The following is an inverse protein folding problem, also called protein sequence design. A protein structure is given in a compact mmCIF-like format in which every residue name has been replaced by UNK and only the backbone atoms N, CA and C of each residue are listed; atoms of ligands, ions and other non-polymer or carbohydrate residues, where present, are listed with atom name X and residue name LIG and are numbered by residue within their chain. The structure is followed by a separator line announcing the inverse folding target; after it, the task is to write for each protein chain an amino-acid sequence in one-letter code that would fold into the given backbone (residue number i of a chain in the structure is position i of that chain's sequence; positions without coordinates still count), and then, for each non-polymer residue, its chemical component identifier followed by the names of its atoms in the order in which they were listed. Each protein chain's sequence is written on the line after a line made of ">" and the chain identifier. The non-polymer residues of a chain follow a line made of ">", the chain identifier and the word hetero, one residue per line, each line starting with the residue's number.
data_IF_351028884369
#
_entry.id   IF_351028884369
#
_cell.length_a   1.000
_cell.length_b   1.000
_cell.length_c   1.000
_cell.angle_alpha   90.00
_cell.angle_beta   90.00
_cell.angle_gamma   90.00
#
_symmetry.space_group_name_H-M   'P 1'
#
loop_
_entity.id
_entity.type
_entity.pdbx_description
1 polymer ?
#
# COMPACT_ATOMS: atom_id res chain seq x y z
N UNK A 1 -16.05 1.00 6.07
CA UNK A 1 -16.02 1.51 4.46
C UNK A 1 -16.15 0.24 3.56
N UNK A 2 -17.44 0.36 2.75
CA UNK A 2 -16.95 -0.42 0.83
C UNK A 2 -16.42 -0.20 -0.03
N UNK A 3 -15.83 -0.41 -0.34
CA UNK A 3 -14.86 -0.21 -1.97
C UNK A 3 -14.88 -1.17 -3.19
N UNK A 4 -15.26 -0.15 -4.12
CA UNK A 4 -15.33 -0.84 -5.11
C UNK A 4 -13.89 -1.15 -5.46
N UNK A 5 -13.26 -2.80 -5.79
CA UNK A 5 -12.12 -3.11 -6.49
C UNK A 5 -11.92 -2.34 -7.94
N UNK A 6 -10.58 -2.84 -8.62
CA UNK A 6 -10.46 -2.68 -10.19
C UNK A 6 -10.27 -4.09 -10.05
N UNK A 7 -11.28 -4.53 -11.17
CA UNK A 7 -10.91 -5.93 -11.91
C UNK A 7 -10.19 -6.09 -13.13
N UNK A 8 -8.98 -6.27 -13.29
CA UNK A 8 -8.14 -6.49 -14.65
C UNK A 8 -8.21 -7.72 -15.66
N UNK A 9 -8.03 -7.83 -16.94
CA UNK A 9 -8.09 -9.07 -17.56
C UNK A 9 -7.38 -9.01 -18.60
N UNK A 10 -6.55 -9.97 -19.06
CA UNK A 10 -6.12 -10.09 -20.57
C UNK A 10 -6.75 -10.42 -21.56
N UNK A 11 -7.11 -9.66 -22.83
CA UNK A 11 -7.65 -10.41 -23.67
C UNK A 11 -7.54 -11.50 -24.74
N UNK A 12 -5.88 -11.73 -24.56
CA UNK A 12 -5.62 -12.82 -25.37
C UNK A 12 -5.55 -14.40 -24.15
N UNK A 13 -5.22 -14.25 -23.40
CA UNK A 13 -5.08 -15.34 -22.30
C UNK A 13 -6.20 -15.66 -21.04
N UNK A 14 -7.03 -14.56 -21.60
CA UNK A 14 -8.55 -14.20 -20.00
C UNK A 14 -7.83 -14.56 -18.50
N UNK A 15 -6.35 -14.36 -18.44
CA UNK A 15 -5.54 -14.04 -16.87
C UNK A 15 -6.60 -12.95 -16.22
N UNK A 16 -7.15 -13.15 -15.21
CA UNK A 16 -7.90 -12.31 -14.37
C UNK A 16 -6.93 -11.76 -13.49
N UNK A 17 -7.15 -10.00 -12.69
CA UNK A 17 -6.63 -10.19 -11.01
C UNK A 17 -7.83 -8.80 -10.64
N UNK A 18 -7.22 -8.83 -9.53
CA UNK A 18 -8.21 -7.18 -9.07
C UNK A 18 -7.01 -6.55 -7.82
N UNK A 19 -7.14 -5.35 -7.71
CA UNK A 19 -6.87 -4.78 -6.68
C UNK A 19 -7.30 -5.11 -5.40
N UNK A 20 -8.35 -5.77 -5.12
CA UNK A 20 -9.12 -6.59 -4.31
C UNK A 20 -7.59 -7.48 -3.52
N UNK A 21 -6.89 -7.40 -3.87
CA UNK A 21 -5.47 -8.63 -3.56
C UNK A 21 -4.38 -7.62 -2.91
N UNK A 22 -4.51 -6.02 -2.85
CA UNK A 22 -3.44 -5.28 -1.84
C UNK A 22 -4.36 -5.54 -0.63
N UNK A 23 -5.68 -5.89 -0.08
CA UNK A 23 -5.81 -5.62 0.96
C UNK A 23 -5.45 -6.23 2.25
N UNK A 24 -5.07 -7.48 1.36
CA UNK A 24 -4.02 -8.14 2.77
C UNK A 24 -3.18 -7.51 3.56
N UNK A 25 -2.46 -6.65 1.86
CA UNK A 25 -0.87 -5.83 2.36
C UNK A 25 0.10 -7.27 3.00
N UNK A 26 1.13 -6.33 3.27
CA UNK A 26 2.28 -7.21 3.93
C UNK A 26 2.55 -6.66 5.26
N UNK A 27 3.40 -6.94 6.70
CA UNK A 27 3.75 -6.45 7.42
C UNK A 27 5.20 -7.20 7.03
N UNK A 28 6.51 -6.59 8.01
CA UNK A 28 7.83 -6.52 7.66
C UNK A 28 7.97 -6.58 9.43
N UNK A 29 8.72 -7.69 9.74
CA UNK A 29 8.90 -7.52 11.28
C UNK A 29 10.71 -6.95 11.27
N UNK A 30 10.70 -6.15 12.50
CA UNK A 30 12.14 -5.66 12.02
C UNK A 30 12.84 -5.78 12.85
N UNK A 31 14.13 -6.19 13.00
CA UNK A 31 15.21 -6.66 13.90
C UNK A 31 14.64 -6.43 15.54
N UNK A 32 14.30 -4.94 15.75
CA UNK A 32 13.51 -4.21 16.82
C UNK A 32 12.38 -4.91 17.43
N UNK A 33 12.12 -5.66 16.87
CA UNK A 33 10.62 -6.60 16.76
C UNK A 33 9.22 -5.86 16.33
N UNK A 34 9.19 -4.37 15.62
CA UNK A 34 8.63 -3.47 14.98
C UNK A 34 8.25 -4.15 13.57
N UNK A 35 6.44 -3.75 13.29
CA UNK A 35 5.73 -3.93 12.19
C UNK A 35 6.13 -3.02 11.12
N UNK A 36 6.26 -2.76 9.98
CA UNK A 36 6.23 -1.72 8.89
C UNK A 36 5.11 -1.95 7.95
N UNK A 37 4.73 -1.91 7.83
CA UNK A 37 3.87 -1.65 6.52
C UNK A 37 4.41 -1.48 5.08
N UNK A 38 4.62 -2.56 4.34
CA UNK A 38 5.23 -2.31 2.90
C UNK A 38 4.13 -2.21 2.18
N UNK A 39 4.09 -1.39 0.86
CA UNK A 39 3.75 -0.74 0.04
C UNK A 39 3.23 -2.17 -1.04
N UNK A 40 2.29 -2.54 -0.88
CA UNK A 40 2.07 -3.66 -1.81
C UNK A 40 1.43 -2.91 -2.93
N UNK A 41 2.06 -3.73 -4.62
CA UNK A 41 1.22 -3.25 -5.97
C UNK A 41 0.67 -4.31 -6.23
N UNK A 42 -0.07 -4.26 -7.74
CA UNK A 42 -0.60 -5.10 -8.49
C UNK A 42 0.70 -5.61 -9.54
N UNK A 43 1.21 -6.59 -9.36
CA UNK A 43 2.04 -7.19 -10.08
C UNK A 43 1.89 -8.69 -10.93
N UNK A 44 2.46 -9.14 -12.40
CA UNK A 44 2.08 -10.02 -12.59
C UNK A 44 4.26 -11.24 -11.96
N UNK A 45 3.55 -12.22 -11.46
CA UNK A 45 4.60 -13.05 -10.85
C UNK A 45 4.51 -14.40 -12.11
N UNK A 46 5.62 -14.73 -12.56
CA UNK A 46 5.71 -15.69 -13.71
C UNK A 46 5.75 -16.97 -12.73
N UNK A 47 6.09 -17.31 -11.96
CA UNK A 47 6.08 -18.82 -10.92
C UNK A 47 4.81 -18.65 -10.70
N UNK A 48 4.05 -17.83 -10.13
CA UNK A 48 2.51 -18.18 -9.92
C UNK A 48 1.42 -18.20 -11.22
N UNK A 49 2.12 -17.68 -12.31
CA UNK A 49 1.33 -17.38 -13.55
C UNK A 49 -0.06 -16.60 -13.42
N UNK A 50 -0.03 -16.04 -12.50
CA UNK A 50 -1.18 -14.79 -11.99
C UNK A 50 -0.68 -13.59 -11.78
N UNK A 51 -1.54 -12.42 -11.72
CA UNK A 51 -1.60 -11.42 -11.11
C UNK A 51 -1.33 -11.41 -9.68
N UNK A 52 -0.59 -10.76 -8.69
CA UNK A 52 -0.24 -10.97 -7.48
C UNK A 52 -0.26 -9.81 -6.86
N UNK A 53 -0.45 -9.70 -5.57
CA UNK A 53 0.49 -8.65 -4.81
C UNK A 53 1.63 -8.91 -5.02
N UNK A 54 2.60 -7.65 -5.04
CA UNK A 54 4.26 -7.47 -5.00
C UNK A 54 4.56 -6.43 -4.61
N UNK A 55 5.63 -6.62 -3.88
CA UNK A 55 6.34 -5.36 -2.99
C UNK A 55 6.65 -4.24 -3.91
N UNK A 56 6.07 -3.05 -3.62
CA UNK A 56 7.01 -1.81 -4.33
C UNK A 56 8.22 -1.14 -3.54
N UNK A 57 9.19 -1.55 -4.25
CA UNK A 57 10.64 -1.11 -3.82
C UNK A 57 10.85 0.60 -4.88
N UNK A 58 9.76 0.83 -5.15
CA UNK A 58 10.42 2.59 -6.05
C UNK A 58 11.01 3.14 -4.85
N UNK A 59 12.27 3.90 -4.51
CA UNK A 59 13.05 4.36 -4.20
C UNK A 59 12.36 6.11 -4.47
N UNK A 60 12.05 6.23 -5.76
CA UNK A 60 11.41 6.99 -6.09
C UNK A 60 10.00 7.81 -5.28
N UNK A 61 9.40 6.45 -5.18
CA UNK A 61 8.00 6.64 -4.74
C UNK A 61 8.03 7.02 -3.27
N UNK A 62 8.83 6.07 -2.54
CA UNK A 62 9.81 6.10 -1.36
C UNK A 62 9.84 7.63 -0.71
N UNK A 63 10.53 7.96 -1.62
CA UNK A 63 11.28 9.33 -1.01
C UNK A 63 10.29 10.56 -1.29
N UNK A 64 9.11 10.28 -2.15
CA UNK A 64 8.09 11.34 -2.47
C UNK A 64 6.90 11.05 -1.54
N UNK A 65 7.02 10.07 -0.65
CA UNK A 65 5.86 9.66 0.44
C UNK A 65 6.57 10.16 1.75
N UNK A 66 7.81 10.11 2.10
CA UNK A 66 8.66 10.68 2.79
C UNK A 66 8.38 12.26 3.00
N UNK A 67 8.98 12.90 1.56
CA UNK A 67 8.81 14.61 1.45
C UNK A 67 7.38 15.03 1.64
N UNK A 68 6.51 14.51 0.83
CA UNK A 68 5.02 14.46 1.37
C UNK A 68 4.56 14.54 2.78
N UNK A 69 5.04 13.54 3.82
CA UNK A 69 5.01 13.38 5.24
C UNK A 69 5.48 14.36 6.10
N UNK A 70 6.97 14.94 5.71
CA UNK A 70 7.37 15.95 6.22
C UNK A 70 6.96 17.12 6.31
N UNK A 71 6.64 17.41 4.94
CA UNK A 71 5.81 18.70 4.36
C UNK A 71 4.61 19.12 5.45
N UNK A 72 3.91 18.36 5.62
CA UNK A 72 2.74 17.67 6.31
C UNK A 72 2.83 18.10 7.71
N UNK A 73 4.34 17.53 8.12
CA UNK A 73 4.56 18.15 9.56
C UNK A 73 4.83 19.59 9.65
N UNK A 74 5.51 19.72 8.67
CA UNK A 74 6.01 21.22 9.03
C UNK A 74 4.64 22.17 8.88
N UNK A 75 3.69 21.89 7.69
CA UNK A 75 2.91 22.95 7.55
C UNK A 75 1.78 22.74 8.93
N UNK A 76 1.33 21.76 9.77
CA UNK A 76 0.94 21.53 11.02
C UNK A 76 1.63 22.13 12.13
N UNK A 77 2.76 22.24 11.78
CA UNK A 77 3.85 22.88 12.77
C UNK A 77 4.06 24.71 12.66
N UNK A 78 3.98 25.07 11.66
CA UNK A 78 3.49 26.43 11.27
C UNK A 78 2.16 27.11 11.54
N UNK A 79 1.22 25.79 11.51
CA UNK A 79 -0.39 26.40 11.54
C UNK A 79 -0.15 26.22 13.07
N UNK A 80 0.09 25.49 14.25
CA UNK A 80 0.35 26.19 15.62
C UNK A 80 0.75 27.26 15.91
N UNK A 81 1.99 27.41 15.38
CA UNK A 81 2.52 28.59 15.96
C UNK A 81 1.74 29.78 15.84
N UNK A 82 1.57 30.26 14.23
CA UNK A 82 0.08 30.79 13.83
C UNK A 82 -0.92 30.85 15.14
N UNK A 83 -1.94 29.77 15.25
CA UNK A 83 -2.63 29.48 16.35
C UNK A 83 -2.12 30.22 17.75
N UNK A 84 -1.26 29.81 17.87
CA UNK A 84 -0.97 30.34 19.21
C UNK A 84 -0.14 31.64 19.83
N UNK A 85 0.03 32.55 18.38
CA UNK A 85 0.39 33.92 18.27
C UNK A 85 -0.50 35.13 18.58
N UNK A 86 -2.24 33.95 18.02
CA UNK A 86 -3.14 35.08 18.23
C UNK A 86 -3.74 35.40 19.34
N UNK A 87 -4.49 36.42 19.58
CA UNK A 87 -5.02 36.75 20.45
C UNK A 87 -6.61 36.00 21.10
N UNK A 88 -7.05 35.27 20.19
CA UNK A 88 -8.27 34.44 20.07
C UNK A 88 -7.93 32.85 20.41
N UNK A 89 -6.50 32.73 20.84
CA UNK A 89 -5.98 31.05 21.17
C UNK A 89 -6.05 31.60 23.10
N UNK A 90 -5.59 32.74 23.18
CA UNK A 90 -5.47 33.36 24.77
C UNK A 90 -6.84 33.45 25.26
N UNK A 91 -7.50 33.50 24.55
CA UNK A 91 -9.40 33.55 25.06
C UNK A 91 -9.95 32.16 25.21
N UNK A 92 -9.08 30.90 24.87
CA UNK A 92 -9.58 30.10 24.12
C UNK A 92 -10.56 29.41 23.41
N UNK A 93 -10.61 30.37 22.62
CA UNK A 93 -11.44 29.97 21.08
C UNK A 93 -10.78 28.91 20.17
N UNK A 94 -9.78 28.37 19.90
CA UNK A 94 -9.33 28.15 19.55
C UNK A 94 -8.68 26.63 19.81
N UNK A 95 -8.89 26.12 20.73
CA UNK A 95 -8.74 24.91 21.43
C UNK A 95 -9.34 23.26 20.28
N UNK A 96 -10.35 23.73 19.97
CA UNK A 96 -10.64 22.24 18.93
C UNK A 96 -9.60 22.16 17.67
N UNK A 97 -9.09 23.31 17.22
CA UNK A 97 -8.08 23.06 15.91
C UNK A 97 -6.75 22.75 16.75
N UNK A 98 -6.53 23.45 17.65
CA UNK A 98 -5.15 22.79 18.39
C UNK A 98 -5.22 20.89 18.29
N UNK A 99 -6.00 20.64 19.02
CA UNK A 99 -6.30 19.46 19.43
C UNK A 99 -6.32 18.55 18.23
N UNK A 100 -6.95 18.95 17.02
CA UNK A 100 -6.83 18.91 15.79
C UNK A 100 -5.40 18.61 14.96
N UNK A 101 -4.20 19.53 15.28
CA UNK A 101 -3.29 19.61 14.75
C UNK A 101 -2.21 18.76 15.80
N UNK A 102 -2.66 18.51 17.21
CA UNK A 102 -1.80 17.73 18.03
C UNK A 102 -2.31 16.42 17.76
N UNK A 103 -3.04 15.68 17.39
CA UNK A 103 -3.72 14.66 16.97
C UNK A 103 -3.19 14.34 15.38
N UNK A 104 -2.85 15.29 14.55
CA UNK A 104 -1.87 14.73 13.68
C UNK A 104 -0.59 14.61 13.91
N UNK A 105 0.15 15.28 14.73
CA UNK A 105 1.11 15.39 15.48
C UNK A 105 1.32 14.35 15.88
N UNK A 106 0.67 13.35 16.34
CA UNK A 106 1.02 12.19 17.42
C UNK A 106 0.54 11.11 16.11
N UNK A 107 0.05 11.16 15.23
CA UNK A 107 -0.30 10.46 14.10
C UNK A 107 1.24 10.48 13.43
N UNK A 108 1.65 11.61 13.07
CA UNK A 108 3.47 11.12 12.22
C UNK A 108 4.51 10.91 13.40
N UNK A 109 3.82 11.14 14.40
CA UNK A 109 5.11 10.48 15.16
C UNK A 109 6.10 9.09 15.17
N UNK A 110 4.65 8.25 14.62
CA UNK A 110 5.82 7.09 13.94
C UNK A 110 5.56 6.91 12.24
N UNK A 111 4.84 7.87 11.70
CA UNK A 111 4.69 7.69 10.22
C UNK A 111 6.02 7.99 9.90
N UNK A 112 6.63 9.06 10.52
CA UNK A 112 8.15 9.39 9.97
C UNK A 112 9.50 8.19 10.26
N UNK A 113 9.30 7.38 10.94
CA UNK A 113 10.16 6.36 11.38
C UNK A 113 9.78 5.40 10.49
N UNK A 114 8.89 5.29 10.14
CA UNK A 114 7.95 4.08 9.47
C UNK A 114 8.82 4.59 7.56
N UNK A 115 8.08 6.01 7.40
CA UNK A 115 8.85 6.60 6.38
C UNK A 115 10.32 6.52 5.73
N UNK A 116 11.16 6.43 6.80
CA UNK A 116 12.40 6.57 6.69
C UNK A 116 13.28 5.60 6.77
N UNK A 117 12.51 4.24 7.19
CA UNK A 117 13.15 2.55 7.19
C UNK A 117 12.21 2.22 5.93
N UNK A 118 11.11 2.31 5.56
CA UNK A 118 10.54 2.18 3.78
C UNK A 118 11.67 2.04 2.81
N UNK A 119 12.02 3.89 3.43
CA UNK A 119 13.14 4.21 2.06
C UNK A 119 14.81 3.27 1.98
N UNK A 120 14.93 2.97 3.44
CA UNK A 120 16.15 2.67 3.46
C UNK A 120 15.86 0.95 3.13
N UNK A 121 15.18 0.17 3.39
CA UNK A 121 14.42 -0.74 2.95
C UNK A 121 14.74 -1.00 0.90
N UNK A 122 13.97 0.25 0.58
CA UNK A 122 13.89 0.41 -0.44
C UNK A 122 15.20 0.55 -1.53
N UNK A 123 16.31 1.10 -0.58
CA UNK A 123 17.63 1.16 -1.17
C UNK A 123 18.23 -0.11 -1.01
N UNK A 124 18.37 -0.92 0.16
CA UNK A 124 18.70 -2.32 0.47
C UNK A 124 18.46 -3.19 -0.59
N UNK A 125 17.08 -3.52 -1.08
CA UNK A 125 16.62 -4.48 -2.06
C UNK A 125 16.06 -4.03 -3.48
N UNK A 126 16.96 -2.84 -3.71
CA UNK A 126 16.26 -2.26 -4.91
C UNK A 126 16.92 -3.44 -5.90
N UNK A 127 15.34 -3.24 -6.85
CA UNK A 127 15.19 -4.31 -8.02
C UNK A 127 14.99 -5.54 -7.78
N UNK A 128 14.84 -5.77 -6.08
CA UNK A 128 14.84 -7.12 -5.70
C UNK A 128 13.29 -7.60 -4.95
N UNK A 129 12.30 -7.10 -6.01
CA UNK A 129 10.92 -7.00 -5.62
C UNK A 129 10.32 -8.59 -5.55
N UNK A 130 9.65 -8.91 -4.32
CA UNK A 130 9.20 -10.25 -4.60
C UNK A 130 7.39 -10.18 -4.83
N UNK A 131 7.27 -11.15 -5.01
CA UNK A 131 5.70 -11.82 -4.99
C UNK A 131 5.39 -11.52 -3.51
N UNK A 132 4.78 -11.43 -3.42
CA UNK A 132 3.95 -11.38 -1.57
C UNK A 132 2.70 -12.49 -2.04
N UNK A 133 2.84 -13.55 -2.43
CA UNK A 133 2.04 -14.87 -2.73
C UNK A 133 3.06 -15.75 -2.02
N UNK A 134 4.09 -15.99 -3.06
CA UNK A 134 5.38 -17.12 -3.17
C UNK A 134 6.41 -16.73 -2.85
N UNK A 135 6.84 -15.42 -2.71
CA UNK A 135 7.98 -15.13 -2.22
C UNK A 135 9.10 -14.89 -3.75
N UNK A 136 8.85 -15.33 -4.29
CA UNK A 136 9.40 -15.53 -5.79
C UNK A 136 9.95 -13.71 -6.17
N UNK A 137 11.22 -13.84 -6.93
CA UNK A 137 11.95 -12.38 -7.56
C UNK A 137 11.23 -12.41 -9.07
N UNK A 138 10.69 -13.12 -9.49
CA UNK A 138 10.10 -12.94 -11.10
C UNK A 138 8.78 -12.80 -11.17
N UNK A 139 9.06 -11.40 -10.83
CA UNK A 139 7.78 -10.10 -10.48
C UNK A 139 8.36 -9.26 -12.11
N UNK A 140 6.66 -8.87 -12.81
CA UNK A 140 6.52 -8.07 -13.02
C UNK A 140 5.84 -6.76 -12.43
N UNK A 141 6.41 -5.67 -12.60
CA UNK A 141 5.59 -4.90 -11.67
C UNK A 141 4.88 -3.71 -12.25
N UNK A 142 4.36 -2.45 -11.73
CA UNK A 142 3.63 -1.63 -11.70
C UNK A 142 2.81 -1.63 -13.17
N UNK A 143 1.51 -2.07 -13.13
CA UNK A 143 0.48 -1.48 -13.98
C UNK A 143 0.03 0.00 -13.24
N UNK A 144 -0.21 1.05 -14.18
CA UNK A 144 -0.91 2.22 -14.14
C UNK A 144 -2.46 1.74 -14.07
N UNK A 145 -2.59 1.55 -12.96
CA UNK A 145 -4.15 1.67 -13.18
C UNK A 145 -4.98 2.79 -13.48
N UNK A 146 -6.41 2.68 -14.39
CA UNK A 146 -6.95 3.98 -15.06
C UNK A 146 -7.40 4.55 -13.09
N UNK A 147 -8.06 5.83 -13.32
CA UNK A 147 -8.69 6.73 -12.49
C UNK A 147 -9.89 5.68 -12.08
N UNK A 148 -10.09 5.67 -10.79
CA UNK A 148 -11.62 5.10 -10.53
C UNK A 148 -12.70 6.17 -11.20
N UNK A 149 -12.53 7.33 -11.43
CA UNK A 149 -13.46 8.43 -12.26
C UNK A 149 -13.64 7.66 -13.63
N UNK A 150 -12.42 7.63 -14.23
CA UNK A 150 -12.81 6.98 -15.50
C UNK A 150 -13.23 6.37 -15.92
N UNK A 151 -13.19 5.19 -14.98
CA UNK A 151 -13.43 3.82 -15.04
C UNK A 151 -15.16 3.86 -14.23
N UNK A 152 -15.81 4.90 -13.44
CA UNK A 152 -16.91 4.94 -13.44
C UNK A 152 -17.81 5.34 -14.32
N UNK A 153 -16.82 6.13 -15.41
CA UNK A 153 -17.30 6.81 -16.66
C UNK A 153 -17.83 6.11 -18.19
N UNK A 154 -16.54 5.54 -18.32
CA UNK A 154 -16.42 4.47 -19.20
C UNK A 154 -16.97 3.02 -19.12
N UNK A 155 -16.53 2.03 -17.39
CA UNK A 155 -17.48 1.01 -17.09
C UNK A 155 -16.19 0.56 -17.04
N UNK A 156 -15.24 0.23 -18.47
CA UNK A 156 -14.32 -0.30 -18.79
C UNK A 156 -13.19 0.54 -19.88
N UNK A 157 -11.70 0.50 -19.57
CA UNK A 157 -10.55 1.14 -20.00
C UNK A 157 -9.77 -0.16 -20.40
N UNK A 158 -9.31 0.38 -21.49
CA UNK A 158 -7.99 -0.04 -21.66
C UNK A 158 -7.01 0.14 -20.81
N UNK A 159 -5.65 -0.90 -20.71
CA UNK A 159 -4.34 -0.08 -19.72
C UNK A 159 -3.64 -0.28 -21.00
N UNK A 160 -2.64 1.00 -20.62
CA UNK A 160 -1.13 0.76 -21.40
C UNK A 160 -0.39 -0.06 -21.47
N UNK A 161 -0.53 -0.84 -20.08
CA UNK A 161 0.11 -2.02 -20.30
C UNK A 161 -0.41 -3.27 -20.82
N UNK A 162 0.86 -4.35 -21.40
CA UNK A 162 0.32 -5.41 -22.05
C UNK A 162 0.26 -6.67 -20.54
N UNK A 163 0.08 -7.54 -21.02
CA UNK A 163 0.41 -9.05 -20.27
C UNK A 163 1.23 -9.50 -20.49
N UNK A 164 2.45 -9.18 -19.13
CA UNK A 164 3.80 -9.78 -19.60
C UNK A 164 4.24 -11.32 -19.81
N UNK A 165 3.23 -12.35 -19.59
CA UNK A 165 3.30 -13.36 -20.47
C UNK A 165 2.94 -14.12 -21.74
N UNK A 166 2.25 -13.20 -21.97
CA UNK A 166 1.78 -13.72 -23.38
C UNK A 166 1.26 -12.00 -24.28
N UNK A 167 1.94 -11.12 -23.90
CA UNK A 167 1.91 -10.01 -24.97
C UNK A 167 -0.05 -9.16 -25.37
N UNK A 168 -0.89 -9.82 -24.54
CA UNK A 168 -2.29 -9.10 -25.03
C UNK A 168 -2.38 -8.18 -24.41
N UNK A 169 -3.49 -7.93 -25.02
CA UNK A 169 -4.12 -6.27 -24.02
C UNK A 169 -4.62 -6.78 -22.52
N UNK A 170 -4.92 -5.52 -21.63
CA UNK A 170 -5.28 -5.36 -20.52
C UNK A 170 -6.28 -4.42 -20.75
N UNK A 171 -7.11 -4.68 -20.23
CA UNK A 171 -9.06 -4.30 -20.14
C UNK A 171 -8.93 -3.69 -18.21
N UNK A 172 -9.37 -2.95 -17.97
CA UNK A 172 -9.69 -2.59 -16.87
C UNK A 172 -10.98 -2.43 -16.14
N UNK A 173 -11.80 -2.71 -15.75
CA UNK A 173 -13.14 -2.55 -15.00
C UNK A 173 -13.41 -2.08 -13.81
N UNK A 174 -14.50 -1.62 -13.04
CA UNK A 174 -14.82 -1.79 -11.75
C UNK A 174 -15.53 -3.08 -11.43
N UNK A 175 -15.56 -3.35 -10.26
CA UNK A 175 -16.16 -4.94 -9.80
C UNK A 175 -17.63 -4.12 -9.53
N UNK A 176 -18.06 -4.91 -10.10
CA UNK A 176 -19.85 -4.89 -9.23
C UNK A 176 -19.98 -5.31 -7.70
N UNK A 177 -19.46 -6.23 -7.39
CA UNK A 177 -18.81 -6.39 -5.58
C UNK A 177 -18.79 -5.06 -4.95
N UNK A 178 -19.22 -4.82 -4.47
CA UNK A 178 -19.17 -3.92 -2.89
C UNK A 178 -18.18 -5.35 -1.74
N UNK A 179 -17.36 -4.93 -1.64
CA UNK A 179 -16.71 -5.62 -0.34
C UNK A 179 -16.90 -5.21 0.98
N UNK A 180 -18.13 -5.14 1.15
CA UNK A 180 -17.83 -5.40 2.47
C UNK A 180 -16.93 -6.81 3.39
N UNK A 181 -15.78 -5.87 3.86
CA UNK A 181 -15.35 -6.75 5.47
C UNK A 181 -13.84 -6.53 5.82
N UNK A 182 -13.87 -6.68 7.22
CA UNK A 182 -12.85 -7.00 7.84
C UNK A 182 -11.36 -7.33 6.74
N UNK A 183 -10.44 -6.45 6.91
CA UNK A 183 -9.58 -7.15 5.93
C UNK A 183 -8.82 -8.08 6.62
N UNK A 184 -8.42 -9.30 5.95
CA UNK A 184 -7.39 -10.53 6.25
C UNK A 184 -6.17 -9.95 6.87
N UNK A 185 -6.04 -10.96 7.85
CA UNK A 185 -4.93 -10.69 8.60
C UNK A 185 -3.96 -10.25 7.59
N UNK A 186 -2.36 -9.51 8.28
CA UNK A 186 -1.62 -9.25 7.24
C UNK A 186 -0.36 -10.55 7.25
N UNK A 187 0.34 -10.88 6.01
CA UNK A 187 1.13 -12.13 6.24
C UNK A 187 1.84 -11.14 6.37
N UNK A 188 3.07 -11.97 7.53
CA UNK A 188 4.45 -11.36 8.21
C UNK A 188 5.96 -11.81 7.31
N UNK A 189 6.38 -10.93 7.58
CA UNK A 189 8.05 -11.27 6.61
C UNK A 189 8.73 -10.72 7.23
N UNK A 190 9.95 -11.27 6.91
CA UNK A 190 11.08 -10.31 7.77
C UNK A 190 11.83 -9.80 6.46
N UNK A 191 13.12 -8.94 6.49
CA UNK A 191 13.90 -8.08 5.81
C UNK A 191 14.37 -8.53 4.72
N UNK A 192 14.36 -9.74 4.40
CA UNK A 192 14.64 -10.09 3.66
C UNK A 192 13.51 -10.80 2.35
N UNK A 193 12.35 -10.72 2.83
CA UNK A 193 11.11 -10.55 2.09
C UNK A 193 10.77 -12.36 2.32
N UNK A 194 11.53 -13.31 3.19
CA UNK A 194 10.92 -14.66 3.09
C UNK A 194 9.42 -14.29 4.69
N UNK A 195 8.38 -15.05 4.12
CA UNK A 195 7.33 -15.15 5.54
C UNK A 195 8.10 -15.51 6.56
N UNK A 196 7.65 -14.85 7.43
CA UNK A 196 7.23 -14.96 8.78
C UNK A 196 6.13 -15.96 9.27
N UNK A 197 6.16 -17.40 9.39
CA UNK A 197 5.01 -18.32 9.38
C UNK A 197 3.16 -17.76 9.63
N UNK A 198 2.66 -17.98 8.87
CA UNK A 198 1.45 -17.65 8.24
C UNK A 198 0.94 -18.16 10.12
N UNK A 199 -0.06 -17.00 10.65
CA UNK A 199 -0.22 -17.12 12.10
C UNK A 199 -1.53 -17.74 11.61
N UNK A 200 -2.01 -18.13 10.78
CA UNK A 200 -3.08 -18.94 10.58
C UNK A 200 -3.41 -21.09 10.76
N UNK A 201 -1.36 -21.30 10.89
CA UNK A 201 -1.05 -22.35 10.80
C UNK A 201 -0.59 -22.54 12.17
N UNK A 202 -0.64 -21.87 13.38
CA UNK A 202 -0.04 -22.12 14.85
C UNK A 202 -1.71 -22.22 15.37
N UNK A 203 -3.04 -21.74 14.90
CA UNK A 203 -4.09 -22.30 15.78
C UNK A 203 -4.23 -23.69 15.67
N UNK A 204 -3.87 -24.42 14.31
CA UNK A 204 -5.21 -25.34 13.61
C UNK A 204 -4.18 -26.80 14.00
N UNK A 205 -2.55 -26.33 14.74
CA UNK A 205 -1.91 -27.35 15.28
C UNK A 205 -1.65 -27.53 16.92
N UNK A 206 -2.97 -26.53 17.43
CA UNK A 206 -2.67 -26.82 19.47
C UNK A 206 -4.11 -27.25 19.69
N UNK A 207 -4.94 -28.03 18.43
CA UNK A 207 -6.12 -28.66 18.98
C UNK A 207 -6.18 -30.03 17.86
N UNK A 208 -5.19 -30.56 17.74
CA UNK A 208 -4.73 -32.08 17.17
C UNK A 208 -4.19 -32.51 18.76
#
# INVERSE_FOLDING_TARGET
>A
MSAHSIEFSCQTCQVQGSTFLLITGADYLTDSGEKLRVIAEVGHCADCQKFVPIENLSLARAQARLDEVIRNVEQDTQTLVKLRATWAYKLGWRKAEEASVEKNRDYFKNLIPESHFYVDLCKRRQGQARCLNCGSQSVTGSFDLPSYTDLMREGSLPMTAKHPACGGDLVARLSRLRIAHRAPEPRLYNLDGEELVSVSRMFRESWE
#
